data_IF_176915664147
#
_entry.id   IF_176915664147
#
_cell.length_a   1.000
_cell.length_b   1.000
_cell.length_c   1.000
_cell.angle_alpha   90.00
_cell.angle_beta   90.00
_cell.angle_gamma   90.00
#
_symmetry.space_group_name_H-M   'P 1'
#
loop_
_entity.id
_entity.type
_entity.pdbx_description
1 polymer ?
#
# COMPACT_ATOMS: atom_id res chain seq x y z
N UNK A 1 -0.03 15.86 12.42
CA UNK A 1 0.53 15.24 11.39
C UNK A 1 1.03 14.02 11.74
N UNK A 2 1.22 13.24 10.46
CA UNK A 2 1.84 11.67 10.75
C UNK A 2 2.73 11.66 9.66
N UNK A 3 4.09 11.35 9.79
CA UNK A 3 5.04 11.04 8.57
C UNK A 3 5.15 9.37 8.89
N UNK A 4 5.96 8.78 7.39
CA UNK A 4 6.17 7.48 7.24
C UNK A 4 7.38 7.20 6.69
N UNK A 5 8.89 6.63 6.55
CA UNK A 5 9.53 6.35 5.54
C UNK A 5 9.24 5.15 5.48
N UNK A 6 9.65 4.69 4.05
CA UNK A 6 9.25 3.13 3.72
C UNK A 6 10.80 2.24 2.56
N UNK A 7 11.48 3.49 2.50
CA UNK A 7 12.36 3.17 1.87
C UNK A 7 13.30 1.76 1.68
N UNK A 8 13.41 1.09 2.89
CA UNK A 8 13.11 -0.22 3.06
C UNK A 8 12.64 -1.12 2.24
N UNK A 9 11.46 -0.83 3.04
CA UNK A 9 10.07 -2.03 2.38
C UNK A 9 9.85 -1.96 1.26
N UNK A 10 10.02 -0.62 0.45
CA UNK A 10 9.93 -0.25 -1.15
C UNK A 10 11.10 -0.89 -1.89
N UNK A 11 12.39 -0.89 -1.23
CA UNK A 11 13.61 -1.58 -1.78
C UNK A 11 13.23 -2.78 -1.80
N UNK A 12 12.94 -3.82 -0.36
CA UNK A 12 12.34 -5.09 -0.74
C UNK A 12 10.76 -5.26 -2.04
N UNK A 13 10.24 -5.04 -1.78
CA UNK A 13 9.04 -4.89 -3.29
C UNK A 13 9.37 -4.92 -4.87
N UNK A 14 10.64 -4.15 -4.70
CA UNK A 14 11.01 -3.35 -5.91
C UNK A 14 11.78 -4.99 -6.60
N UNK A 15 12.73 -5.55 -5.33
CA UNK A 15 13.62 -6.60 -6.03
C UNK A 15 12.67 -7.67 -5.45
N UNK A 16 11.63 -7.95 -5.02
CA UNK A 16 10.96 -9.04 -5.10
C UNK A 16 9.55 -9.33 -6.09
N UNK A 17 9.59 -8.18 -6.92
CA UNK A 17 8.55 -7.94 -7.86
C UNK A 17 8.94 -7.19 -9.40
N UNK A 18 10.42 -7.48 -9.43
CA UNK A 18 11.14 -6.86 -10.39
C UNK A 18 10.43 -5.97 -10.91
N UNK A 19 10.43 -4.83 -10.20
CA UNK A 19 9.69 -3.31 -10.63
C UNK A 19 10.14 -2.63 -11.38
N UNK A 20 9.92 -2.35 -12.64
CA UNK A 20 10.31 -0.61 -13.06
C UNK A 20 10.58 0.11 -12.26
N UNK A 21 10.99 1.66 -12.76
CA UNK A 21 10.99 2.97 -11.60
C UNK A 21 9.56 3.34 -11.91
N UNK A 22 8.89 3.18 -13.04
CA UNK A 22 8.13 3.68 -12.74
C UNK A 22 6.52 3.14 -11.34
N UNK A 23 6.80 1.59 -11.69
CA UNK A 23 5.91 0.56 -10.87
C UNK A 23 6.64 1.12 -9.89
N UNK A 24 7.74 0.88 -9.25
CA UNK A 24 8.39 1.04 -8.16
C UNK A 24 7.83 2.19 -7.73
N UNK A 25 8.03 3.87 -8.46
CA UNK A 25 7.08 5.02 -7.66
C UNK A 25 5.87 5.10 -7.39
N UNK A 26 5.02 4.49 -8.01
CA UNK A 26 3.27 4.49 -7.95
C UNK A 26 3.18 3.11 -6.65
N UNK A 27 4.29 2.41 -6.55
CA UNK A 27 3.95 0.92 -5.11
C UNK A 27 4.62 1.78 -4.12
N UNK A 28 5.68 2.53 -3.65
CA UNK A 28 6.28 3.23 -2.87
C UNK A 28 5.42 4.00 -2.35
N UNK A 29 4.57 5.00 -3.10
CA UNK A 29 3.49 6.26 -3.23
C UNK A 29 2.23 5.16 -2.85
N UNK A 30 2.30 4.21 -2.68
CA UNK A 30 0.77 3.83 -2.19
C UNK A 30 1.21 3.00 -0.96
N UNK A 31 2.13 2.38 -0.87
CA UNK A 31 3.03 1.75 0.27
C UNK A 31 2.75 2.89 1.85
N UNK A 32 3.44 4.01 1.53
CA UNK A 32 3.28 5.01 2.08
C UNK A 32 1.95 5.55 2.50
N UNK A 33 1.13 5.70 1.50
CA UNK A 33 0.01 6.42 1.75
C UNK A 33 -0.98 5.05 2.83
N UNK A 34 -1.16 3.94 1.98
CA UNK A 34 -1.49 2.98 2.86
C UNK A 34 -0.77 2.73 4.61
N UNK A 35 0.00 3.22 4.86
CA UNK A 35 0.41 2.98 6.16
C UNK A 35 0.31 4.32 6.86
N UNK A 36 0.54 5.76 6.77
CA UNK A 36 -0.47 6.92 6.58
C UNK A 36 -1.99 6.45 7.07
N UNK A 37 -2.74 6.18 6.67
CA UNK A 37 -3.97 5.93 6.81
C UNK A 37 -4.16 4.70 7.89
N UNK A 38 -3.45 3.61 8.19
CA UNK A 38 -3.54 2.87 8.60
C UNK A 38 -3.01 3.23 10.43
N UNK A 39 -2.37 4.37 10.49
CA UNK A 39 -1.72 4.78 11.92
C UNK A 39 -2.89 5.47 12.30
N UNK A 40 -4.18 5.55 11.74
CA UNK A 40 -5.55 5.86 12.49
C UNK A 40 -6.17 5.12 12.91
N UNK A 41 -5.67 3.76 12.62
CA UNK A 41 -6.91 2.63 12.93
C UNK A 41 -6.86 2.58 14.21
N UNK A 42 -7.66 1.93 14.97
CA UNK A 42 -8.17 2.04 16.70
C UNK A 42 -7.44 0.68 17.39
N UNK A 43 -6.96 -0.05 16.83
CA UNK A 43 -6.48 -1.30 17.06
C UNK A 43 -5.22 -1.98 16.83
N UNK A 44 -4.26 -2.33 17.12
CA UNK A 44 -3.42 -2.69 17.18
C UNK A 44 -3.17 -3.60 15.92
N UNK A 45 -4.18 -4.56 15.24
CA UNK A 45 -4.06 -5.39 14.91
C UNK A 45 -4.93 -4.80 13.69
N UNK A 46 -5.39 -3.63 13.53
CA UNK A 46 -5.86 -2.71 12.53
C UNK A 46 -5.44 -2.83 11.07
N UNK A 47 -5.97 -2.85 10.21
CA UNK A 47 -5.32 -2.92 8.70
C UNK A 47 -6.49 -2.25 7.43
N UNK A 48 -5.36 -1.65 6.65
CA UNK A 48 -5.86 -0.78 5.48
C UNK A 48 -5.13 -1.32 4.51
N UNK A 49 -6.63 -1.57 3.42
CA UNK A 49 -6.36 -2.64 2.02
C UNK A 49 -6.48 -0.97 1.14
N UNK A 50 -5.64 -0.77 0.23
CA UNK A 50 -5.68 0.61 -0.78
C UNK A 50 -5.50 -0.67 -1.99
N UNK A 51 -6.73 -0.29 -2.74
CA UNK A 51 -7.33 -0.85 -4.37
C UNK A 51 -7.25 0.15 -4.94
N UNK A 52 -6.26 0.39 -6.13
CA UNK A 52 -6.40 1.00 -7.46
C UNK A 52 -6.76 0.00 -8.58
N UNK A 53 -8.04 0.56 -9.02
CA UNK A 53 -9.16 -0.24 -10.10
C UNK A 53 -8.23 0.87 -10.98
N UNK A 54 -8.01 0.51 -11.99
CA UNK A 54 -7.63 1.28 -13.30
C UNK A 54 -7.22 0.98 -14.57
N UNK A 55 -7.72 1.75 -15.57
CA UNK A 55 -8.21 1.49 -17.09
C UNK A 55 -6.67 1.45 -17.57
N UNK A 56 -5.67 2.36 -17.19
CA UNK A 56 -4.15 2.61 -18.07
C UNK A 56 -3.17 1.09 -18.04
N UNK A 57 -2.22 1.46 -18.42
CA UNK A 57 -1.10 0.11 -18.82
C UNK A 57 -0.76 -0.30 -17.38
N UNK A 58 -0.77 0.34 -16.30
CA UNK A 58 -0.92 -0.21 -14.51
C UNK A 58 -1.72 -1.22 -14.82
N UNK A 59 -2.69 -1.58 -14.96
CA UNK A 59 -3.85 -2.09 -14.83
C UNK A 59 -4.16 -2.08 -13.43
N UNK A 60 -3.66 -1.87 -12.08
CA UNK A 60 -3.88 -1.77 -10.70
C UNK A 60 -2.80 -2.22 -9.86
N UNK A 61 -2.83 -1.96 -8.61
CA UNK A 61 -1.94 -2.14 -7.70
C UNK A 61 -3.10 -2.58 -6.26
N UNK A 62 -2.50 -3.38 -5.62
CA UNK A 62 -2.86 -3.04 -3.99
C UNK A 62 -1.74 -3.08 -3.17
N UNK A 63 -2.27 -2.26 -1.49
CA UNK A 63 -1.31 -2.63 -0.85
C UNK A 63 -2.00 -2.91 0.38
N UNK A 64 -1.16 -3.84 1.83
CA UNK A 64 -1.99 -3.74 2.38
C UNK A 64 -1.32 -3.56 3.62
N UNK A 65 -1.71 -2.59 4.91
CA UNK A 65 -0.76 -1.63 5.74
C UNK A 65 -1.40 -1.94 6.96
N UNK A 66 -0.47 -2.59 7.69
CA UNK A 66 -1.25 -2.64 9.15
C UNK A 66 -0.37 -1.60 10.00
N UNK A 67 -1.39 -1.13 11.33
CA UNK A 67 -1.25 -0.29 12.13
C UNK A 67 0.51 -0.36 13.33
N UNK A 68 0.78 -1.70 13.20
CA UNK A 68 1.78 -2.38 13.48
C UNK A 68 3.25 -1.78 12.46
N UNK A 69 2.97 -1.07 11.73
CA UNK A 69 4.19 -0.53 10.58
C UNK A 69 4.26 -1.94 9.59
N UNK A 70 3.76 -2.95 9.83
CA UNK A 70 3.52 -4.27 8.30
C UNK A 70 3.12 -3.31 7.45
N UNK A 71 3.67 -3.55 6.09
CA UNK A 71 3.28 -2.96 4.53
C UNK A 71 3.67 -4.05 3.90
N UNK A 72 3.22 -4.46 2.89
CA UNK A 72 3.19 -5.43 1.72
C UNK A 72 2.21 -4.74 0.28
N UNK A 73 2.76 -5.00 -0.55
CA UNK A 73 1.83 -4.43 -2.04
C UNK A 73 2.28 -5.49 -3.49
N UNK A 74 1.64 -4.90 -4.21
CA UNK A 74 1.96 -5.58 -5.57
C UNK A 74 1.39 -4.32 -6.93
N UNK A 75 1.58 -4.83 -7.81
CA UNK A 75 1.32 -3.91 -8.73
C UNK A 75 0.79 -4.82 -9.84
N UNK A 76 0.10 -5.09 -10.67
CA UNK A 76 -0.54 -5.94 -11.67
C UNK A 76 0.14 -5.61 -13.04
N UNK A 77 1.14 -5.13 -13.13
CA UNK A 77 1.87 -5.07 -14.62
C UNK A 77 3.39 -4.61 -13.88
N UNK A 78 4.04 -5.84 -13.07
CA UNK A 78 5.43 -4.95 -12.89
C UNK A 78 6.32 -4.42 -13.38
N UNK A 79 6.87 -4.83 -14.90
CA UNK A 79 8.10 -4.21 -15.63
C UNK A 79 7.39 -3.09 -17.01
N UNK A 80 5.64 -2.35 -16.40
CA UNK A 80 5.39 -1.36 -16.93
C UNK A 80 6.13 -0.37 -17.01
N UNK A 81 6.97 0.23 -18.02
CA UNK A 81 7.88 1.20 -18.41
C UNK A 81 6.95 2.24 -19.59
N UNK A 82 6.75 3.35 -19.45
CA UNK A 82 6.39 4.60 -20.26
C UNK A 82 7.67 5.47 -19.88
N UNK A 83 7.89 6.02 -21.86
CA UNK A 83 8.72 7.41 -21.82
C UNK A 83 8.37 8.93 -20.54
N UNK A 84 9.28 9.10 -20.49
CA UNK A 84 9.41 10.19 -19.19
C UNK A 84 8.55 11.47 -20.29
N UNK A 85 7.50 12.18 -19.07
CA UNK A 85 6.82 13.19 -19.59
C UNK A 85 8.02 14.10 -19.67
N UNK A 86 7.78 15.16 -20.62
CA UNK A 86 8.60 16.41 -21.12
C UNK A 86 9.57 17.29 -19.94
N UNK A 87 9.25 17.32 -19.07
CA UNK A 87 9.78 17.47 -17.96
C UNK A 87 10.91 16.73 -17.26
N UNK A 88 11.01 15.48 -18.02
CA UNK A 88 11.98 14.32 -17.39
C UNK A 88 11.38 13.24 -15.93
N UNK A 89 9.79 13.60 -15.68
CA UNK A 89 9.19 12.89 -15.00
C UNK A 89 8.26 11.73 -15.01
N UNK A 90 7.86 10.76 -13.94
CA UNK A 90 7.11 9.65 -14.50
C UNK A 90 6.06 10.23 -15.14
N UNK A 91 5.05 9.84 -16.29
CA UNK A 91 3.91 10.19 -16.60
C UNK A 91 2.70 9.21 -15.86
N UNK A 92 2.70 9.93 -14.12
CA UNK A 92 1.65 8.75 -13.60
C UNK A 92 0.51 8.21 -13.75
N UNK A 93 0.06 9.48 -14.51
CA UNK A 93 -1.51 10.21 -14.96
C UNK A 93 -1.76 8.76 -15.83
N UNK A 94 -0.65 8.83 -17.04
CA UNK A 94 -0.68 8.01 -18.11
C UNK A 94 -0.86 6.53 -17.89
N UNK A 95 -0.04 6.35 -16.55
CA UNK A 95 0.58 5.15 -16.33
C UNK A 95 -1.06 4.39 -15.73
N UNK A 96 -1.18 5.18 -15.03
CA UNK A 96 -2.90 4.67 -14.26
C UNK A 96 -3.88 5.05 -14.90
N UNK A 97 -4.19 6.04 -15.92
CA UNK A 97 -5.36 6.61 -16.33
C UNK A 97 -6.75 6.61 -15.68
N UNK A 98 -7.91 6.34 -16.26
CA UNK A 98 -9.07 6.47 -15.33
C UNK A 98 -9.39 5.59 -14.19
N UNK A 99 -10.18 5.28 -13.28
CA UNK A 99 -10.28 4.13 -12.24
C UNK A 99 -10.77 4.88 -10.92
N UNK A 100 -10.75 3.80 -9.77
CA UNK A 100 -11.22 3.84 -8.74
C UNK A 100 -10.23 3.54 -7.71
N UNK A 101 -10.15 4.55 -6.55
CA UNK A 101 -9.82 4.13 -5.72
C UNK A 101 -10.48 3.25 -4.51
N UNK A 102 -10.38 2.27 -3.98
CA UNK A 102 -11.09 1.55 -3.13
C UNK A 102 -10.20 1.45 -1.68
N UNK A 103 -10.99 1.82 -0.43
CA UNK A 103 -10.05 1.63 0.65
C UNK A 103 -10.30 0.95 1.74
N UNK A 104 -10.45 -0.50 2.62
CA UNK A 104 -10.94 -1.48 3.21
C UNK A 104 -10.15 -0.71 4.58
N UNK A 105 -11.30 -0.59 5.27
CA UNK A 105 -10.48 -0.42 6.94
C UNK A 105 -10.90 -1.63 7.89
N UNK A 106 -10.19 -2.57 8.15
CA UNK A 106 -10.28 -3.78 9.19
C UNK A 106 -9.59 -3.48 10.24
N UNK A 107 -10.43 -3.31 11.36
CA UNK A 107 -10.12 -3.28 12.88
C UNK A 107 -9.78 -4.90 13.58
N UNK A 108 -9.71 -5.81 13.22
CA UNK A 108 -9.76 -6.96 13.47
C UNK A 108 -10.89 -7.91 13.95
N UNK A 109 -12.03 -6.72 14.27
CA UNK A 109 -13.07 -7.30 14.62
C UNK A 109 -14.19 -6.97 13.95
N UNK A 110 -15.52 -7.02 14.26
CA UNK A 110 -16.44 -6.70 12.84
C UNK A 110 -16.26 -6.73 11.48
N UNK A 111 -17.56 -6.11 11.16
CA UNK A 111 -17.44 -5.99 9.50
C UNK A 111 -16.13 -5.28 9.02
N UNK A 112 -15.36 -5.33 8.09
CA UNK A 112 -14.36 -4.10 7.43
C UNK A 112 -15.46 -3.08 7.17
N UNK A 113 -15.16 -2.32 6.99
CA UNK A 113 -15.93 -0.99 6.28
C UNK A 113 -14.72 -0.90 4.50
N UNK A 114 -15.38 -0.75 3.77
CA UNK A 114 -15.08 -0.15 2.55
C UNK A 114 -15.87 0.81 1.95
N UNK A 115 -14.90 2.21 1.40
CA UNK A 115 -15.10 3.14 0.44
C UNK A 115 -14.77 3.00 -0.56
N UNK A 116 -15.30 3.63 -1.29
CA UNK A 116 -14.72 3.48 -3.06
C UNK A 116 -14.50 5.45 -3.78
N UNK A 117 -14.06 5.61 -3.87
CA UNK A 117 -13.75 7.04 -4.81
C UNK A 117 -13.29 6.84 -6.52
N UNK A 118 -13.73 7.95 -7.01
CA UNK A 118 -13.11 8.24 -8.44
C UNK A 118 -11.61 8.74 -8.19
N UNK A 119 -10.29 8.42 -8.98
CA UNK A 119 -9.17 8.41 -9.39
C UNK A 119 -9.27 10.17 -9.91
N UNK A 120 -8.79 11.21 -9.14
CA UNK A 120 -8.74 12.38 -9.48
C UNK A 120 -7.20 12.72 -10.13
N UNK A 121 -6.16 12.09 -10.03
CA UNK A 121 -4.74 12.01 -10.61
C UNK A 121 -4.20 10.65 -11.23
N UNK A 122 -4.39 9.62 -10.52
CA UNK A 122 -3.08 8.60 -10.41
C UNK A 122 -1.97 8.71 -9.73
N UNK A 123 -1.55 10.12 -9.02
CA UNK A 123 -0.08 10.75 -8.53
C UNK A 123 -0.23 9.76 -7.03
N UNK A 124 -1.25 8.60 -6.63
CA UNK A 124 -1.52 8.05 -5.36
C UNK A 124 -1.61 9.64 -3.71
N UNK A 125 -0.83 10.41 -3.89
CA UNK A 125 -1.62 11.70 -2.94
C UNK A 125 -2.18 12.53 -2.93
N UNK A 126 -3.11 13.05 -4.24
CA UNK A 126 -4.28 13.13 -4.58
C UNK A 126 -5.49 12.82 -4.41
N UNK A 127 -5.22 11.30 -4.71
CA UNK A 127 -6.27 10.14 -4.63
C UNK A 127 -7.08 9.81 -3.17
N UNK A 128 -5.75 9.65 -2.32
CA UNK A 128 -6.00 9.76 -0.96
C UNK A 128 -6.62 11.01 -0.38
N UNK A 129 -6.37 11.98 -0.33
CA UNK A 129 -6.49 13.31 -0.15
C UNK A 129 -8.25 13.61 -0.65
N UNK A 130 -8.46 12.95 -1.76
CA UNK A 130 -10.07 13.12 -2.54
C UNK A 130 -10.37 12.45 -1.62
N UNK A 131 -10.29 10.95 -1.07
CA UNK A 131 -10.89 9.75 -0.54
C UNK A 131 -10.79 10.34 0.66
N UNK A 132 -10.04 11.28 1.69
CA UNK A 132 -10.11 11.54 2.62
C UNK A 132 -11.55 12.66 3.26
N UNK A 133 -11.13 13.64 2.17
CA UNK A 133 -12.21 14.20 1.88
C UNK A 133 -13.86 13.86 1.52
N UNK A 134 -14.09 12.89 0.63
CA UNK A 134 -14.97 12.46 0.06
C UNK A 134 -15.77 11.19 1.27
N UNK A 135 -15.16 10.46 1.46
CA UNK A 135 -15.79 9.57 2.14
C UNK A 135 -15.25 9.05 3.56
N UNK A 136 -14.93 10.39 4.24
CA UNK A 136 -14.44 10.74 5.45
C UNK A 136 -14.53 12.11 6.31
N UNK A 137 -15.34 12.62 5.35
CA UNK A 137 -15.28 13.73 5.80
C UNK A 137 -14.39 14.48 6.25
N UNK A 138 -12.74 14.06 6.05
CA UNK A 138 -11.82 15.19 7.32
C UNK A 138 -10.97 15.41 6.29
N UNK A 139 -10.57 17.06 6.27
CA UNK A 139 -10.34 17.94 4.89
C UNK A 139 -8.56 17.70 5.35
N UNK A 140 -7.66 17.06 4.49
CA UNK A 140 -6.51 16.31 5.06
C UNK A 140 -5.65 16.83 3.54
N UNK A 141 -4.07 16.97 4.09
CA UNK A 141 -3.05 16.97 3.01
C UNK A 141 -2.66 16.07 2.99
N UNK A 142 -2.08 15.48 1.89
CA UNK A 142 -1.17 14.05 1.82
C UNK A 142 0.33 14.62 1.05
N UNK A 143 1.05 14.25 1.20
CA UNK A 143 2.42 14.45 0.70
C UNK A 143 3.17 13.10 0.35
N UNK A 144 3.03 11.91 -0.69
CA UNK A 144 3.70 10.73 -1.26
C UNK A 144 5.18 11.19 -1.85
N UNK A 145 6.09 10.61 -2.11
CA UNK A 145 7.03 10.75 -2.79
C UNK A 145 8.52 9.64 -2.69
N UNK A 146 9.13 10.19 -3.90
CA UNK A 146 10.45 9.11 -3.44
C UNK A 146 11.61 9.99 -4.48
N UNK A 147 12.88 9.08 -4.10
CA UNK A 147 14.04 9.37 -4.93
C UNK A 147 14.59 8.56 -5.44
N UNK A 148 14.36 8.48 -6.89
CA UNK A 148 15.04 7.40 -7.51
C UNK A 148 16.34 7.68 -8.14
N UNK A 149 17.00 6.93 -8.13
CA UNK A 149 18.84 7.06 -9.19
C UNK A 149 19.00 5.93 -10.24
N UNK A 150 19.99 6.04 -11.08
CA UNK A 150 20.53 4.82 -11.69
C UNK A 150 20.70 3.95 -11.02
N UNK A 151 21.08 4.22 -8.94
CA UNK A 151 21.54 3.02 -8.43
C UNK A 151 20.27 2.71 -7.60
N UNK A 152 19.17 3.19 -8.24
CA UNK A 152 17.66 2.46 -7.20
C UNK A 152 16.95 3.62 -6.39
N UNK A 153 16.13 2.89 -5.37
CA UNK A 153 15.47 4.09 -4.57
C UNK A 153 16.40 4.40 -3.60
N UNK A 154 16.77 5.75 -3.53
CA UNK A 154 17.67 6.69 -2.47
C UNK A 154 16.43 7.00 -1.03
N UNK A 155 15.22 7.02 -0.88
CA UNK A 155 14.28 7.66 -0.69
C UNK A 155 12.81 7.62 -0.99
N UNK A 156 11.82 7.41 0.29
CA UNK A 156 10.74 7.28 -0.01
C UNK A 156 9.53 7.22 1.13
N UNK A 157 8.43 7.86 0.94
CA UNK A 157 8.15 8.46 1.95
C UNK A 157 6.51 9.38 2.16
N UNK A 158 5.91 9.48 2.66
CA UNK A 158 4.99 10.54 3.00
C UNK A 158 4.69 10.98 4.37
N UNK A 159 4.11 12.30 4.18
CA UNK A 159 2.92 12.72 5.15
C UNK A 159 1.70 13.39 4.71
N UNK A 160 1.45 13.13 6.23
CA UNK A 160 -0.18 13.48 6.40
C UNK A 160 -0.78 14.16 7.51
N UNK A 161 -1.40 15.43 7.12
CA UNK A 161 -1.71 16.33 7.89
C UNK A 161 -2.95 16.57 7.92
N UNK A 162 -3.47 16.46 8.96
CA UNK A 162 -4.96 16.57 9.51
C UNK A 162 -5.34 18.02 10.47
N UNK A 163 -6.95 18.46 10.05
CA UNK A 163 -6.90 19.24 11.64
C UNK A 163 -8.01 18.43 11.98
N UNK A 164 -7.17 18.27 13.61
CA UNK A 164 -8.24 17.32 14.59
C UNK A 164 -9.65 18.07 15.13
N UNK A 165 -10.46 17.38 15.39
CA UNK A 165 -11.87 18.18 15.53
C UNK A 165 -11.92 19.30 16.72
N UNK A 166 -10.96 19.70 17.65
CA UNK A 166 -10.69 20.39 18.50
C UNK A 166 -9.85 21.17 18.14
N UNK A 167 -9.36 21.41 16.96
CA UNK A 167 -8.32 22.42 16.31
C UNK A 167 -9.35 23.12 15.26
N UNK A 168 -10.59 22.61 14.68
CA UNK A 168 -11.46 22.74 13.72
C UNK A 168 -11.88 24.48 13.99
N UNK A 169 -11.92 24.67 15.46
CA UNK A 169 -12.37 25.89 16.35
C UNK A 169 -11.32 26.98 16.34
N UNK A 170 -10.25 26.84 15.90
CA UNK A 170 -9.33 27.76 16.30
C UNK A 170 -9.16 28.12 14.21
N UNK A 171 -9.55 28.83 14.06
CA UNK A 171 -9.72 29.32 12.12
C UNK A 171 -8.09 29.96 12.20
N UNK A 172 -7.28 30.54 12.62
CA UNK A 172 -6.39 30.98 12.48
C UNK A 172 -5.27 30.11 12.53
N UNK A 173 -5.57 28.78 13.67
CA UNK A 173 -4.77 27.77 13.25
C UNK A 173 -5.16 27.05 12.10
N UNK A 174 -6.46 26.46 11.65
CA UNK A 174 -6.90 25.94 10.45
C UNK A 174 -5.54 26.91 9.04
N UNK A 175 -6.30 28.41 8.56
CA UNK A 175 -5.74 28.83 8.08
C UNK A 175 -3.96 29.17 8.13
N UNK A 176 -3.40 28.91 8.97
CA UNK A 176 -1.70 28.60 9.04
C UNK A 176 -1.54 27.66 8.69
N UNK A 177 -2.59 25.69 8.83
CA UNK A 177 -1.81 24.71 8.51
C UNK A 177 -2.52 24.65 6.94
N UNK A 178 -3.43 25.59 6.32
CA UNK A 178 -3.17 25.64 5.01
C UNK A 178 -2.52 26.27 3.95
N UNK A 179 -2.40 27.49 4.48
CA UNK A 179 -0.59 28.14 4.13
C UNK A 179 0.37 27.31 3.88
N UNK A 180 0.89 26.79 5.04
CA UNK A 180 1.78 25.59 4.85
C UNK A 180 1.66 24.77 4.42
N UNK A 181 0.53 23.87 3.97
CA UNK A 181 0.81 23.07 2.87
C UNK A 181 0.60 23.24 1.25
N UNK A 182 -0.33 24.29 1.46
CA UNK A 182 -0.05 24.39 -0.04
C UNK A 182 0.80 25.35 -0.29
N UNK A 183 1.61 25.67 0.27
CA UNK A 183 3.33 26.10 -0.09
C UNK A 183 4.44 24.82 0.07
N UNK A 184 4.14 23.60 0.20
CA UNK A 184 4.67 22.88 -0.27
C UNK A 184 5.09 22.36 -1.61
N UNK A 185 6.00 22.35 -2.01
CA UNK A 185 6.28 22.28 -3.71
C UNK A 185 7.21 21.08 -3.29
N UNK A 186 7.06 20.18 -4.97
CA UNK A 186 8.19 19.39 -4.99
C UNK A 186 8.60 18.19 -3.59
N UNK A 187 7.59 17.65 -3.45
CA UNK A 187 7.72 16.90 -2.40
C UNK A 187 8.26 15.71 -2.00
N UNK A 188 8.87 15.21 -3.45
CA UNK A 188 10.01 14.34 -3.84
C UNK A 188 11.74 15.08 -3.45
N UNK A 189 11.48 16.12 -3.69
CA UNK A 189 12.96 16.80 -4.05
C UNK A 189 13.01 17.37 -2.41
N UNK A 190 12.50 17.60 -1.45
CA UNK A 190 12.29 17.85 -0.02
C UNK A 190 12.62 16.34 0.74
N UNK A 191 11.96 15.68 0.33
CA UNK A 191 12.28 14.16 0.86
C UNK A 191 14.04 13.75 0.89
N UNK A 192 14.10 14.18 -1.02
CA UNK A 192 15.49 13.90 -1.08
C UNK A 192 16.16 14.58 -0.38
N UNK A 193 16.61 15.46 -0.12
CA UNK A 193 17.35 16.48 0.32
C UNK A 193 17.45 16.31 2.02
N UNK A 194 16.28 15.97 2.55
CA UNK A 194 16.63 15.61 3.95
C UNK A 194 17.04 13.85 3.89
N UNK A 195 17.14 13.53 3.43
CA UNK A 195 17.71 11.89 2.95
C UNK A 195 16.50 10.89 3.93
N UNK A 196 14.90 11.39 3.28
CA UNK A 196 14.13 10.77 4.08
C UNK A 196 14.23 10.95 6.19
N UNK A 197 15.06 11.52 6.23
CA UNK A 197 14.98 12.02 7.74
C UNK A 197 13.70 12.39 7.81
N UNK A 198 12.30 12.31 8.80
CA UNK A 198 11.18 12.87 8.05
C UNK A 198 11.07 13.91 9.70
N UNK A 199 11.74 13.81 10.71
CA UNK A 199 11.72 14.69 11.48
C UNK A 199 11.92 16.02 10.84
N UNK A 200 13.15 16.00 10.45
CA UNK A 200 13.89 17.42 10.12
C UNK A 200 12.94 18.08 8.56
N UNK A 201 12.79 16.39 8.06
CA UNK A 201 11.54 17.16 6.68
C UNK A 201 10.46 17.86 7.09
N UNK A 202 9.81 17.47 8.37
CA UNK A 202 8.79 17.76 9.03
C UNK A 202 9.21 19.42 9.62
N UNK A 203 9.76 19.71 10.30
CA UNK A 203 10.57 20.81 10.36
C UNK A 203 11.00 21.92 9.76
N UNK A 204 11.28 21.29 8.32
CA UNK A 204 11.65 22.23 7.24
C UNK A 204 10.41 22.96 6.69
N UNK A 205 9.44 21.67 6.30
CA UNK A 205 8.51 21.99 5.51
C UNK A 205 7.15 23.08 6.43
N UNK A 206 6.88 22.63 7.75
CA UNK A 206 6.30 23.16 8.79
C UNK A 206 6.57 23.82 10.09
N UNK A 207 7.99 25.15 9.39
CA UNK A 207 8.65 25.40 10.22
C UNK A 207 7.88 26.46 11.24
N UNK A 208 6.50 26.99 10.79
CA UNK A 208 5.99 27.74 11.98
C UNK A 208 4.86 27.29 12.63
N UNK A 209 4.95 26.03 12.23
CA UNK A 209 3.83 25.08 13.02
C UNK A 209 4.45 24.46 14.17
N UNK A 210 5.92 24.60 14.16
CA UNK A 210 6.78 23.89 15.34
C UNK A 210 6.39 22.65 15.84
N UNK A 211 6.30 21.46 14.62
CA UNK A 211 6.34 20.39 15.15
C UNK A 211 6.68 19.19 16.04
N UNK A 212 6.44 18.66 16.74
CA UNK A 212 6.96 17.84 17.81
C UNK A 212 6.65 16.46 18.28
N UNK A 213 7.74 15.56 18.30
CA UNK A 213 6.84 14.35 18.23
C UNK A 213 6.30 14.12 19.73
N UNK A 214 5.24 13.25 19.21
CA UNK A 214 4.26 12.68 20.42
C UNK A 214 4.83 11.47 20.88
N UNK A 215 5.63 10.45 19.90
CA UNK A 215 5.89 9.23 20.57
C UNK A 215 6.91 8.53 19.42
N UNK A 216 7.86 7.90 20.05
CA UNK A 216 8.91 6.91 19.57
C UNK A 216 8.08 6.80 17.79
N UNK A 217 9.63 6.93 17.22
CA UNK A 217 8.94 6.33 15.67
C UNK A 217 8.93 4.59 16.04
N UNK A 218 7.80 4.66 15.32
CA UNK A 218 7.18 2.80 14.98
C UNK A 218 8.16 2.45 13.90
N UNK A 219 8.74 1.13 14.19
CA UNK A 219 9.28 0.33 12.67
C UNK A 219 8.27 -0.07 11.39
N UNK A 220 8.67 0.76 10.22
CA UNK A 220 8.25 0.17 9.31
C UNK A 220 9.26 -1.11 8.84
N UNK A 221 8.18 -1.87 8.14
CA UNK A 221 8.64 -3.40 7.76
C UNK A 221 8.19 -4.12 6.54
N UNK A 222 8.22 -4.80 5.28
CA UNK A 222 7.55 -5.34 4.51
C UNK A 222 7.99 -6.30 5.22
N UNK A 223 6.29 -7.16 5.48
CA UNK A 223 5.66 -8.21 6.22
C UNK A 223 4.41 -8.68 5.37
N UNK A 224 4.84 -10.23 4.85
CA UNK A 224 3.54 -10.78 4.31
C UNK A 224 3.39 -12.18 5.52
N UNK A 225 1.90 -11.94 5.63
CA UNK A 225 1.18 -13.26 6.56
C UNK A 225 1.06 -14.74 5.43
N UNK A 226 1.82 -14.60 4.42
CA UNK A 226 1.43 -16.19 3.45
C UNK A 226 1.88 -17.33 4.60
N UNK A 227 1.67 -18.19 4.38
CA UNK A 227 2.57 -19.52 4.96
C UNK A 227 1.81 -20.70 4.57
N UNK A 228 2.88 -21.74 4.36
CA UNK A 228 2.38 -23.21 4.07
C UNK A 228 0.58 -23.26 4.43
N UNK A 229 0.35 -23.28 5.22
CA UNK A 229 -0.94 -23.63 5.80
C UNK A 229 -1.83 -22.69 5.36
N UNK A 230 -1.69 -21.49 5.06
CA UNK A 230 -2.66 -20.33 4.39
C UNK A 230 -2.49 -20.89 2.48
N UNK A 231 -1.88 -21.19 2.39
CA UNK A 231 -1.87 -22.06 0.62
C UNK A 231 -2.87 -22.73 1.04
N UNK A 232 -2.28 -24.22 2.23
CA UNK A 232 -3.41 -25.54 2.11
C UNK A 232 -4.76 -24.99 2.09
N UNK A 233 -5.29 -23.84 3.38
CA UNK A 233 -6.75 -23.81 3.29
C UNK A 233 -7.36 -23.27 2.16
N UNK A 234 -5.90 -22.51 0.97
CA UNK A 234 -6.75 -22.27 0.22
C UNK A 234 -7.24 -22.84 -1.15
N UNK A 235 -5.99 -24.44 -0.73
CA UNK A 235 -6.64 -25.28 -2.05
C UNK A 235 -7.35 -26.01 -1.44
N UNK A 236 -8.15 -26.24 -0.31
CA UNK A 236 -9.18 -26.90 0.37
C UNK A 236 -10.64 -26.20 -0.47
N UNK A 237 -10.42 -25.08 -0.26
CA UNK A 237 -11.55 -24.42 -0.90
C UNK A 237 -11.52 -24.87 -2.11
N UNK A 238 -10.72 -24.82 -3.50
CA UNK A 238 -10.95 -25.68 -4.90
C UNK A 238 -12.08 -27.17 -5.03
N UNK A 239 -12.03 -27.93 -3.76
CA UNK A 239 -12.84 -29.04 -3.45
C UNK A 239 -11.40 -30.30 -4.53
N UNK A 240 -12.27 -31.41 -3.61
CA UNK A 240 -11.69 -32.66 -4.35
C UNK A 240 -11.49 -33.35 -5.67
N UNK A 241 -12.50 -33.17 -6.43
CA UNK A 241 -12.43 -33.13 -8.09
C UNK A 241 -11.12 -32.27 -8.68
N UNK A 242 -10.87 -30.66 -8.14
CA UNK A 242 -9.64 -30.14 -8.58
C UNK A 242 -8.58 -30.62 -8.25
N UNK A 243 -8.38 -30.84 -6.91
CA UNK A 243 -7.18 -31.74 -6.16
C UNK A 243 -6.73 -32.59 -6.91
N UNK A 244 -8.07 -33.72 -7.34
CA UNK A 244 -7.13 -34.81 -8.15
C UNK A 244 -6.89 -34.58 -9.51
N UNK A 245 -7.68 -33.48 -10.48
CA UNK A 245 -6.98 -32.94 -11.29
C UNK A 245 -5.81 -32.72 -11.48
N UNK A 246 -5.21 -31.59 -10.17
CA UNK A 246 -3.71 -31.17 -10.46
C UNK A 246 -2.65 -32.54 -9.68
N UNK A 247 -3.29 -33.25 -9.12
CA UNK A 247 -2.22 -34.58 -9.04
C UNK A 247 -2.17 -35.49 -9.97
N UNK A 248 -3.41 -35.72 -10.88
CA UNK A 248 -3.36 -36.49 -12.13
C UNK A 248 -2.67 -35.82 -13.14
N UNK A 249 -2.82 -34.55 -13.67
CA UNK A 249 -2.30 -33.96 -14.74
C UNK A 249 -0.64 -33.12 -14.24
N UNK A 250 -0.47 -32.49 -13.33
CA UNK A 250 0.60 -31.85 -12.78
C UNK A 250 1.89 -32.10 -11.98
N UNK A 251 1.19 -33.64 -11.10
CA UNK A 251 2.11 -34.05 -9.95
C UNK A 251 2.02 -33.32 -9.20
N UNK A 252 1.09 -32.54 -8.52
CA UNK A 252 1.29 -31.38 -7.36
C UNK A 252 0.60 -29.93 -7.99
N UNK A 253 1.03 -29.11 -6.84
CA UNK A 253 0.50 -27.49 -7.02
C UNK A 253 1.87 -26.89 -7.01
N UNK A 254 1.46 -25.57 -7.57
CA UNK A 254 2.18 -24.20 -7.14
C UNK A 254 1.40 -23.79 -6.87
N UNK A 255 1.71 -22.58 -6.09
CA UNK A 255 1.18 -21.11 -5.74
C UNK A 255 2.34 -19.92 -5.62
N UNK A 256 1.61 -19.26 -6.27
CA UNK A 256 2.97 -17.82 -6.07
C UNK A 256 1.88 -16.76 -5.33
N UNK A 257 2.74 -15.97 -3.95
CA UNK A 257 1.78 -15.12 -3.12
C UNK A 257 2.37 -13.66 -3.99
N UNK A 258 0.97 -13.32 -4.02
CA UNK A 258 0.89 -12.08 -5.27
C UNK A 258 1.67 -10.95 -4.66
N UNK A 259 1.42 -10.75 -3.27
CA UNK A 259 1.53 -9.68 -2.28
C UNK A 259 3.80 -9.90 -2.11
N UNK A 260 4.10 -11.17 -2.17
CA UNK A 260 5.56 -11.15 -1.43
C UNK A 260 6.33 -12.16 -2.77
N UNK A 261 5.90 -12.29 -3.62
CA UNK A 261 6.23 -13.28 -4.75
C UNK A 261 6.93 -14.72 -4.17
N UNK A 262 6.48 -15.14 -3.34
CA UNK A 262 6.67 -16.74 -2.28
C UNK A 262 6.42 -17.62 -3.20
N UNK A 263 6.97 -18.86 -3.54
CA UNK A 263 6.56 -19.55 -4.07
C UNK A 263 5.90 -20.81 -3.45
N UNK A 264 5.25 -21.21 -3.13
CA UNK A 264 4.75 -22.66 -2.25
C UNK A 264 4.53 -23.81 -3.04
N UNK A 265 5.22 -24.64 -2.80
CA UNK A 265 4.87 -26.18 -3.88
C UNK A 265 4.44 -26.84 -2.75
N UNK A 266 3.40 -27.46 -3.85
CA UNK A 266 2.81 -29.10 -2.78
C UNK A 266 2.88 -30.19 -4.11
N UNK A 267 3.47 -31.20 -3.27
CA UNK A 267 3.76 -32.64 -3.68
C UNK A 267 1.74 -33.17 -4.08
N UNK A 268 2.02 -34.41 -4.94
CA UNK A 268 0.50 -35.26 -4.77
C UNK A 268 0.20 -35.92 -3.45
N UNK A 269 1.52 -36.13 -2.50
CA UNK A 269 1.41 -36.33 -1.47
C UNK A 269 0.55 -35.19 -0.50
N UNK A 270 1.38 -34.12 -0.11
CA UNK A 270 0.51 -33.11 0.48
C UNK A 270 -1.26 -32.51 -0.18
N UNK A 271 -1.59 -32.57 -1.54
CA UNK A 271 -2.68 -32.71 -2.16
C UNK A 271 -3.50 -33.69 -1.39
N UNK A 272 -2.86 -35.09 -1.55
CA UNK A 272 -3.94 -36.41 -1.13
C UNK A 272 -4.14 -36.26 0.68
N UNK A 273 -3.39 -35.23 1.03
CA UNK A 273 -3.96 -35.28 2.23
C UNK A 273 -4.54 -34.13 2.35
N UNK A 274 -4.49 -33.04 2.09
CA UNK A 274 -5.77 -32.26 1.95
C UNK A 274 -7.37 -32.99 1.73
N UNK A 275 -7.33 -33.77 0.57
CA UNK A 275 -8.37 -34.32 0.12
C UNK A 275 -9.13 -35.23 1.36
N UNK A 276 -7.83 -36.11 1.77
CA UNK A 276 -8.32 -36.99 2.85
C UNK A 276 -9.12 -36.13 3.96
N UNK A 277 -8.60 -34.77 4.57
CA UNK A 277 -8.88 -33.92 5.82
C UNK A 277 -10.24 -33.68 5.30
N UNK A 278 -10.71 -33.20 3.89
CA UNK A 278 -11.84 -32.90 3.23
C UNK A 278 -13.10 -33.79 3.41
N UNK A 279 -12.63 -35.02 3.00
CA UNK A 279 -13.57 -36.45 3.37
C UNK A 279 -14.04 -36.76 4.45
N UNK A 280 -12.98 -36.40 5.43
CA UNK A 280 -13.17 -36.81 7.08
C UNK A 280 -13.91 -35.45 7.22
N UNK A 281 -13.86 -34.17 6.89
CA UNK A 281 -15.27 -33.42 7.21
C UNK A 281 -16.27 -32.95 6.39
N UNK A 282 -16.82 -34.78 5.40
CA UNK A 282 -17.94 -35.11 5.15
C UNK A 282 -18.22 -33.87 3.67
N UNK A 283 -17.01 -33.53 3.39
CA UNK A 283 -17.50 -32.80 1.42
C UNK A 283 -17.07 -34.24 0.70
N UNK A 284 -17.78 -34.66 0.18
CA UNK A 284 -18.52 -35.82 -0.78
C UNK A 284 -17.34 -35.28 -2.13
N UNK A 285 -16.79 -36.31 -2.77
CA UNK A 285 -16.34 -35.75 -4.09
C UNK A 285 -17.66 -35.34 -5.05
N UNK A 286 -17.39 -34.76 -5.79
CA UNK A 286 -18.41 -33.82 -6.81
C UNK A 286 -18.61 -34.58 -7.84
#
# INVERSE_FOLDING_TARGET
MVAVETTVSTRYACRRHGLSYLTTTLLGRAMAGGLLLASSMKTAQGRVTLRVQCGGPLRGLTVDAGRDGAVRGYVAVPGLELDLAPEGQFDLARAVGSGHLQITRDEGHGNPLQSTVELVSGAIGDDLAAYLFHSEQTPSAVFVGEHITSKGIRCCGGVLVQVLPKAANEPALVDLLQRECSAVENFSQQLAAHQGNMAALLQSLFNNLNPQPLAAPQPVRFHCRCTTSRCLAALELLGIHQLEEMIDEDGGAEMTCHFCGEVYRFSAADLQGVIHGLVANGVKPG
#
